data_IF_090887310462
#
_entry.id   IF_090887310462
#
_cell.length_a   1.000
_cell.length_b   1.000
_cell.length_c   1.000
_cell.angle_alpha   90.00
_cell.angle_beta   90.00
_cell.angle_gamma   90.00
#
_symmetry.space_group_name_H-M   'P 1'
#
loop_
_entity.id
_entity.type
_entity.pdbx_description
1 polymer ?
#
# COMPACT_ATOMS: atom_id res chain seq x y z
N UNK A 1 4.12 -15.10 11.85
CA UNK A 1 4.00 -13.68 11.67
C UNK A 1 3.27 -13.00 12.99
N UNK A 2 3.72 -11.60 13.35
CA UNK A 2 3.33 -10.89 14.29
C UNK A 2 2.52 -9.86 13.81
N UNK A 3 1.93 -9.08 13.96
CA UNK A 3 1.06 -7.74 13.76
C UNK A 3 0.71 -7.02 14.79
N UNK A 4 1.13 -6.02 14.63
CA UNK A 4 0.48 -4.99 15.42
C UNK A 4 -0.77 -3.65 15.01
N UNK A 5 -1.47 -3.62 15.41
CA UNK A 5 -1.99 -2.31 14.75
C UNK A 5 -2.40 -1.33 16.07
N UNK A 6 -2.54 0.25 15.64
CA UNK A 6 -3.50 0.91 16.38
C UNK A 6 -3.66 1.53 15.66
N UNK A 7 -5.10 2.27 16.07
CA UNK A 7 -5.66 2.81 15.08
C UNK A 7 -6.71 3.95 15.68
N UNK A 8 -6.69 5.22 15.87
CA UNK A 8 -6.99 6.25 16.07
C UNK A 8 -7.89 7.02 15.01
N UNK A 9 -9.26 7.41 15.74
CA UNK A 9 -10.44 8.44 14.51
C UNK A 9 -10.68 9.46 15.68
N UNK A 10 -11.23 10.45 15.12
CA UNK A 10 -11.12 11.66 15.99
C UNK A 10 -12.34 12.85 14.95
N UNK A 11 -13.32 12.55 14.40
CA UNK A 11 -13.99 13.90 13.70
C UNK A 11 -13.74 13.17 12.54
N UNK A 12 -12.94 14.29 11.64
CA UNK A 12 -12.72 14.31 9.97
C UNK A 12 -11.29 13.23 9.87
N UNK A 13 -10.46 12.91 10.51
CA UNK A 13 -9.42 12.59 10.60
C UNK A 13 -9.49 11.10 11.40
N UNK A 14 -8.61 10.10 10.73
CA UNK A 14 -8.56 8.67 11.26
C UNK A 14 -7.05 8.55 10.95
N UNK A 15 -6.11 7.90 11.81
CA UNK A 15 -4.76 7.59 11.85
C UNK A 15 -4.85 6.27 11.85
N UNK A 16 -4.17 5.61 11.26
CA UNK A 16 -3.82 4.14 11.53
C UNK A 16 -2.10 3.71 11.50
N UNK A 17 -1.79 3.43 12.46
CA UNK A 17 0.23 2.67 12.61
C UNK A 17 -0.39 1.24 12.14
N UNK A 18 0.05 0.50 11.45
CA UNK A 18 0.54 -0.90 11.09
C UNK A 18 2.10 -1.35 11.18
N UNK A 19 2.62 -2.35 12.55
CA UNK A 19 3.70 -2.70 12.36
C UNK A 19 3.76 -4.54 12.12
N UNK A 20 4.14 -5.02 10.64
CA UNK A 20 3.60 -6.42 10.98
C UNK A 20 5.52 -6.73 10.49
N UNK A 21 5.63 -8.36 11.47
CA UNK A 21 6.83 -8.62 11.53
C UNK A 21 6.64 -10.39 11.25
N UNK A 22 7.33 -11.00 9.91
CA UNK A 22 7.40 -12.16 9.33
C UNK A 22 8.45 -12.74 9.30
N UNK A 23 8.60 -14.11 10.06
CA UNK A 23 9.63 -15.15 9.94
C UNK A 23 9.60 -15.83 9.16
N UNK A 24 9.96 -16.31 8.70
CA UNK A 24 10.06 -18.00 7.78
C UNK A 24 11.05 -18.70 7.89
N UNK A 25 11.10 -20.08 8.25
CA UNK A 25 12.15 -21.21 8.45
C UNK A 25 11.80 -22.33 7.62
N UNK A 26 13.21 -22.45 6.69
CA UNK A 26 13.06 -23.27 6.13
C UNK A 26 14.31 -24.27 6.35
N UNK A 27 13.51 -25.60 6.62
CA UNK A 27 14.29 -26.62 6.98
C UNK A 27 15.87 -26.98 6.19
N UNK A 28 17.13 -27.06 6.80
CA UNK A 28 17.72 -27.41 7.96
C UNK A 28 18.26 -25.92 8.46
N UNK A 29 18.35 -24.85 7.48
CA UNK A 29 19.45 -24.01 8.69
C UNK A 29 18.65 -22.05 8.09
N UNK A 30 17.82 -22.28 7.12
CA UNK A 30 18.03 -21.04 6.29
C UNK A 30 16.69 -20.38 7.47
N UNK A 31 17.13 -19.06 7.78
CA UNK A 31 16.04 -18.26 8.44
C UNK A 31 16.02 -17.05 7.73
N UNK A 32 15.10 -16.49 7.11
CA UNK A 32 14.35 -15.34 6.62
C UNK A 32 13.43 -14.64 7.65
N UNK A 33 13.77 -13.11 7.67
CA UNK A 33 12.74 -12.28 8.21
C UNK A 33 12.63 -10.83 7.64
N UNK A 34 11.65 -10.42 8.12
CA UNK A 34 10.83 -9.44 6.71
C UNK A 34 10.08 -8.42 8.22
N UNK A 35 10.00 -7.48 7.88
CA UNK A 35 9.42 -6.64 8.62
C UNK A 35 8.77 -4.93 7.69
N UNK A 36 7.59 -4.42 8.41
CA UNK A 36 7.32 -3.47 7.49
C UNK A 36 6.55 -2.57 8.71
N UNK A 37 6.70 -1.02 8.72
CA UNK A 37 5.71 -0.12 8.95
C UNK A 37 4.73 0.40 8.42
N UNK A 38 3.26 0.71 8.26
CA UNK A 38 2.93 1.41 7.66
C UNK A 38 2.22 2.87 8.28
N UNK A 39 2.05 3.82 8.22
CA UNK A 39 1.60 4.78 8.36
C UNK A 39 0.31 5.04 7.37
N UNK A 40 -0.78 5.12 7.76
CA UNK A 40 -2.04 5.73 7.23
C UNK A 40 -2.92 6.19 7.89
N UNK A 41 -2.96 7.95 6.87
CA UNK A 41 -4.14 8.82 7.13
C UNK A 41 -4.94 8.82 6.23
N UNK A 42 -6.40 8.85 6.98
CA UNK A 42 -7.62 9.43 6.10
C UNK A 42 -8.36 10.53 6.49
N UNK A 43 -8.80 11.54 5.85
CA UNK A 43 -9.20 12.56 5.89
C UNK A 43 -10.73 12.72 5.57
N UNK A 44 -12.21 13.02 5.81
CA UNK A 44 -13.28 12.92 4.99
C UNK A 44 -13.99 14.40 5.07
N UNK A 45 -13.99 14.98 3.96
CA UNK A 45 -14.80 16.39 3.98
C UNK A 45 -16.07 16.25 4.09
N UNK A 46 -16.78 17.65 5.26
CA UNK A 46 -17.78 17.11 5.73
C UNK A 46 -18.59 18.27 4.28
N UNK A 47 -18.16 18.81 3.81
CA UNK A 47 -18.68 19.83 2.84
C UNK A 47 -18.47 19.39 1.39
N UNK A 48 -17.87 18.02 1.44
CA UNK A 48 -17.52 17.60 0.07
C UNK A 48 -17.66 16.48 0.11
N UNK A 49 -17.98 15.75 -1.04
CA UNK A 49 -18.09 14.31 -0.77
C UNK A 49 -16.84 13.60 -0.87
N UNK A 50 -15.99 14.57 -0.44
CA UNK A 50 -14.49 13.84 -0.63
C UNK A 50 -14.19 12.88 0.70
N UNK A 51 -13.31 11.46 0.13
CA UNK A 51 -12.68 11.09 1.37
C UNK A 51 -10.98 10.95 0.49
N UNK A 52 -9.93 11.40 1.04
CA UNK A 52 -8.84 11.01 1.07
C UNK A 52 -8.15 10.52 1.86
N UNK A 53 -6.72 9.39 1.34
CA UNK A 53 -6.06 8.75 2.40
C UNK A 53 -4.62 8.43 1.90
N UNK A 54 -3.82 8.62 2.42
CA UNK A 54 -2.59 9.01 2.33
C UNK A 54 -1.52 7.78 3.19
N UNK A 55 -0.84 6.68 2.73
CA UNK A 55 -0.26 6.06 3.41
C UNK A 55 1.06 5.88 3.00
N UNK A 56 1.78 6.00 3.85
CA UNK A 56 3.38 5.61 3.98
C UNK A 56 4.05 4.12 4.61
N UNK A 57 4.53 3.31 3.66
CA UNK A 57 5.08 2.09 4.09
C UNK A 57 6.39 2.00 4.05
N UNK A 58 7.17 1.50 5.13
CA UNK A 58 8.61 1.46 5.14
C UNK A 58 8.50 0.11 5.19
N UNK A 59 9.33 -1.03 4.52
CA UNK A 59 9.89 -2.31 4.45
C UNK A 59 10.94 -2.62 4.10
N UNK A 60 11.22 -3.62 4.82
CA UNK A 60 12.68 -4.66 4.79
C UNK A 60 12.56 -6.01 5.14
N UNK A 61 13.50 -6.50 3.90
CA UNK A 61 13.20 -8.44 4.20
C UNK A 61 14.73 -9.21 3.54
N UNK A 62 14.77 -9.66 4.07
CA UNK A 62 15.81 -10.56 3.83
C UNK A 62 16.04 -11.17 2.63
N UNK A 63 15.25 -12.13 2.00
CA UNK A 63 15.24 -12.46 0.88
C UNK A 63 13.39 -12.48 0.76
N UNK A 64 12.94 -12.93 -0.41
CA UNK A 64 11.73 -13.12 -0.93
C UNK A 64 10.56 -13.89 -0.80
N UNK A 65 11.35 -14.51 0.41
CA UNK A 65 10.64 -15.94 0.96
C UNK A 65 9.68 -15.13 2.41
N UNK A 66 11.03 -14.14 3.22
CA UNK A 66 10.31 -13.52 3.89
C UNK A 66 9.40 -12.13 3.60
N UNK A 67 9.05 -12.18 2.45
CA UNK A 67 7.89 -10.69 1.32
C UNK A 67 6.99 -10.82 2.41
N UNK A 68 6.61 -9.10 2.46
CA UNK A 68 5.78 -8.53 3.39
C UNK A 68 4.76 -7.75 2.52
N UNK A 69 3.50 -7.98 2.90
CA UNK A 69 2.38 -7.75 2.02
C UNK A 69 1.92 -6.43 3.53
N UNK A 70 1.62 -5.24 1.88
CA UNK A 70 0.82 -4.46 3.04
C UNK A 70 -0.59 -4.10 2.44
N UNK A 71 -1.47 -3.65 3.44
CA UNK A 71 -2.93 -3.46 2.42
C UNK A 71 -2.97 -2.32 2.28
N UNK A 72 -3.44 -1.75 1.68
CA UNK A 72 -3.45 -0.66 0.86
C UNK A 72 -5.23 -0.11 -0.11
N UNK A 73 -5.78 0.90 0.58
CA UNK A 73 -7.23 1.03 -0.08
C UNK A 73 -7.14 1.23 -1.84
N UNK A 74 -8.12 0.43 -2.27
CA UNK A 74 -8.12 -0.05 -3.44
C UNK A 74 -9.39 0.45 -4.02
N UNK A 75 -9.77 0.59 -5.32
CA UNK A 75 -10.72 0.74 -6.29
C UNK A 75 -11.84 -0.80 -5.99
N UNK A 76 -13.02 -0.05 -6.05
CA UNK A 76 -14.16 -1.24 -5.92
C UNK A 76 -14.30 -2.06 -6.37
N UNK A 77 -14.19 -3.49 -6.01
CA UNK A 77 -14.89 -4.80 -6.39
C UNK A 77 -12.93 -5.56 -6.94
N UNK A 78 -11.94 -4.69 -6.24
CA UNK A 78 -10.43 -5.18 -6.75
C UNK A 78 -10.30 -5.28 -5.61
N UNK A 79 -9.12 -6.81 -5.54
CA UNK A 79 -8.20 -7.61 -4.23
C UNK A 79 -7.10 -7.63 -4.99
N UNK A 80 -6.35 -6.19 -4.62
CA UNK A 80 -5.09 -6.44 -4.43
C UNK A 80 -4.36 -5.70 -3.41
N UNK A 81 -3.48 -6.73 -2.68
CA UNK A 81 -2.37 -6.18 -1.89
C UNK A 81 -1.23 -6.74 -2.15
N UNK A 82 -0.16 -5.27 -2.58
CA UNK A 82 0.70 -5.19 -2.87
C UNK A 82 1.83 -5.90 -2.12
N UNK A 83 2.88 -6.96 -2.55
CA UNK A 83 3.85 -7.83 -1.96
C UNK A 83 5.44 -6.64 -1.86
N UNK A 84 5.98 -6.68 -1.13
CA UNK A 84 7.29 -6.02 -1.44
C UNK A 84 8.47 -7.04 -0.45
N UNK A 85 9.49 -7.05 -1.45
CA UNK A 85 11.14 -7.54 -0.69
C UNK A 85 11.99 -6.78 -0.99
N UNK A 86 12.60 -6.67 -0.26
CA UNK A 86 14.45 -6.25 0.09
C UNK A 86 13.82 -5.28 0.88
N UNK A 87 14.63 -3.97 0.29
CA UNK A 87 14.61 -2.64 1.42
C UNK A 87 13.60 -1.42 0.76
N UNK A 88 13.07 -0.98 1.12
CA UNK A 88 12.52 0.38 0.46
C UNK A 88 11.46 0.64 1.34
N UNK A 89 10.62 2.40 0.16
CA UNK A 89 9.40 2.60 0.97
C UNK A 89 8.77 2.87 -0.36
N UNK A 90 7.39 2.38 0.09
CA UNK A 90 5.75 3.18 -0.27
C UNK A 90 5.35 3.84 -0.46
N UNK A 91 4.89 4.87 -0.85
CA UNK A 91 3.68 6.01 -0.29
C UNK A 91 2.40 5.33 -1.91
N UNK A 92 1.49 5.76 -0.95
CA UNK A 92 0.39 5.86 -1.60
C UNK A 92 -1.03 6.51 -1.57
N UNK A 93 -1.47 7.32 -2.34
CA UNK A 93 -2.92 8.32 -2.07
C UNK A 93 -3.85 7.63 -3.01
N UNK A 94 -5.38 7.71 -2.19
CA UNK A 94 -6.72 7.22 -2.34
C UNK A 94 -7.55 8.26 -2.36
N UNK A 95 -7.50 8.91 -3.60
CA UNK A 95 -9.20 10.05 -3.42
C UNK A 95 -10.14 9.31 -3.77
N UNK A 96 -11.29 9.55 -3.35
CA UNK A 96 -12.90 9.09 -3.77
C UNK A 96 -13.60 10.21 -3.11
N UNK A 97 -13.98 10.67 -4.39
CA UNK A 97 -15.19 11.30 -4.77
C UNK A 97 -16.67 10.99 -4.99
N UNK A 98 -17.78 11.27 -4.31
CA UNK A 98 -18.72 10.77 -4.57
C UNK A 98 -19.72 12.33 -4.94
N UNK A 99 -19.65 12.47 -6.35
CA UNK A 99 -20.12 13.48 -7.19
C UNK A 99 -21.63 13.39 -6.68
N UNK A 100 -22.45 12.40 -6.72
CA UNK A 100 -23.75 12.46 -6.50
C UNK A 100 -24.47 10.91 -6.21
N UNK A 101 -25.52 10.55 -6.10
CA UNK A 101 -25.93 9.05 -5.53
C UNK A 101 -25.41 8.33 -6.87
N UNK A 102 -25.36 8.66 -8.19
CA UNK A 102 -25.24 8.03 -9.63
C UNK A 102 -24.00 7.88 -10.08
N UNK A 103 -23.06 8.93 -9.66
CA UNK A 103 -21.63 9.18 -9.96
C UNK A 103 -20.77 9.22 -8.86
N UNK A 104 -19.37 8.32 -8.98
CA UNK A 104 -18.36 8.05 -8.28
C UNK A 104 -17.20 8.16 -9.10
N UNK A 105 -15.95 8.68 -8.87
CA UNK A 105 -14.87 8.87 -8.63
C UNK A 105 -14.07 8.34 -7.63
N UNK A 106 -12.81 7.36 -8.29
CA UNK A 106 -11.54 6.64 -7.17
C UNK A 106 -10.42 6.88 -8.00
N UNK A 107 -9.29 7.70 -7.33
CA UNK A 107 -7.86 7.65 -8.08
C UNK A 107 -7.58 7.14 -6.87
N UNK A 108 -6.32 6.42 -7.21
CA UNK A 108 -5.27 5.77 -6.79
C UNK A 108 -3.85 6.03 -7.50
N UNK A 109 -3.10 6.79 -6.77
CA UNK A 109 -1.62 6.60 -7.23
C UNK A 109 -0.99 5.67 -6.00
N UNK A 110 0.31 4.90 -6.23
CA UNK A 110 1.01 4.41 -5.54
C UNK A 110 2.71 4.67 -6.31
N UNK A 111 3.58 4.79 -5.52
CA UNK A 111 5.00 4.78 -5.89
C UNK A 111 5.93 3.77 -4.82
N UNK A 112 6.68 3.07 -5.36
CA UNK A 112 7.70 2.04 -4.39
C UNK A 112 8.93 2.72 -4.59
N UNK A 113 9.62 3.15 -4.21
CA UNK A 113 11.25 3.31 -3.88
C UNK A 113 11.80 2.26 -3.47
N UNK A 114 13.09 1.43 -4.05
CA UNK A 114 14.03 0.48 -3.67
C UNK A 114 15.18 1.27 -3.73
N UNK A 115 15.84 0.66 -2.49
CA UNK A 115 17.08 1.05 -2.07
C UNK A 115 18.40 0.35 -1.99
N UNK A 116 18.08 -0.91 -2.50
CA UNK A 116 18.64 -1.99 -2.80
C UNK A 116 19.00 -2.33 -4.12
N UNK A 117 18.02 -2.21 -4.70
CA UNK A 117 18.16 -2.07 -6.46
C UNK A 117 17.98 -1.15 -7.07
N UNK A 118 18.87 -1.31 -8.58
CA UNK A 118 18.80 -0.55 -9.53
C UNK A 118 17.54 -0.79 -10.82
N UNK A 119 16.96 -1.73 -10.53
CA UNK A 119 16.34 -2.60 -12.01
C UNK A 119 15.09 -3.02 -11.12
N UNK A 120 13.72 -3.11 -11.44
CA UNK A 120 12.82 -3.64 -11.00
C UNK A 120 11.89 -4.58 -11.94
N UNK A 121 11.93 -5.86 -11.18
CA UNK A 121 11.32 -6.96 -12.71
C UNK A 121 12.11 -7.30 -13.46
N UNK A 122 11.83 -8.30 -14.19
CA UNK A 122 12.68 -8.98 -15.21
C UNK A 122 12.03 -9.24 -16.56
N UNK A 123 12.53 -9.55 -17.49
CA UNK A 123 11.92 -9.66 -18.93
C UNK A 123 11.33 -8.33 -19.81
N UNK A 124 9.79 -8.83 -19.72
CA UNK A 124 9.11 -7.32 -20.67
C UNK A 124 8.98 -7.16 -19.50
N UNK A 125 8.85 -7.11 -18.34
CA UNK A 125 8.21 -5.82 -16.73
C UNK A 125 9.33 -5.56 -16.59
N UNK A 126 10.69 -5.29 -17.06
CA UNK A 126 12.07 -5.06 -16.82
C UNK A 126 11.66 -2.84 -16.48
N UNK A 127 11.65 -2.71 -15.47
CA UNK A 127 11.81 -0.79 -15.24
C UNK A 127 13.40 -0.77 -14.89
N UNK A 128 14.22 -0.19 -15.60
CA UNK A 128 15.21 0.20 -15.47
C UNK A 128 15.55 1.40 -14.36
N UNK A 129 15.74 1.65 -13.35
CA UNK A 129 16.12 1.98 -11.97
C UNK A 129 15.00 1.93 -10.97
N UNK A 130 15.41 2.33 -9.84
CA UNK A 130 14.33 2.03 -8.58
C UNK A 130 13.15 2.68 -8.34
N UNK A 131 12.30 3.00 -8.77
CA UNK A 131 11.59 3.69 -8.90
C UNK A 131 9.94 2.90 -9.83
N UNK A 132 8.74 2.53 -8.72
CA UNK A 132 7.52 1.83 -10.03
C UNK A 132 6.74 2.76 -8.96
N UNK A 133 5.62 3.23 -10.07
CA UNK A 133 4.45 4.16 -9.84
C UNK A 133 3.55 3.35 -10.47
N UNK A 134 2.44 3.38 -10.07
CA UNK A 134 1.30 3.18 -10.59
C UNK A 134 -0.34 3.90 -10.55
N UNK A 135 -1.03 4.17 -11.19
CA UNK A 135 -1.85 4.95 -11.30
C UNK A 135 -3.07 4.17 -11.86
N UNK A 136 -4.28 4.37 -10.98
CA UNK A 136 -5.66 3.96 -10.95
C UNK A 136 -6.90 4.74 -11.07
N UNK A 137 -7.51 4.57 -11.69
CA UNK A 137 -9.25 5.41 -11.71
C UNK A 137 -9.98 4.67 -12.35
N UNK A 138 -11.08 5.05 -12.09
CA UNK A 138 -12.36 3.98 -11.76
C UNK A 138 -13.45 5.23 -11.30
N UNK A 139 -13.89 4.85 -12.71
CA UNK A 139 -15.49 5.97 -12.22
C UNK A 139 -16.69 4.93 -12.83
N UNK A 140 -17.53 4.79 -11.87
CA UNK A 140 -18.57 4.31 -11.19
C UNK A 140 -20.11 5.01 -11.51
N UNK A 141 -20.95 4.92 -12.59
CA UNK A 141 -22.06 5.24 -13.01
C UNK A 141 -23.15 4.42 -12.27
N UNK A 142 -23.94 4.62 -12.02
CA UNK A 142 -25.60 3.71 -11.58
C UNK A 142 -26.68 4.39 -12.14
N UNK A 143 -27.14 3.13 -12.80
CA UNK A 143 -28.94 3.85 -13.83
C UNK A 143 -29.54 3.55 -12.92
#
# INVERSE_FOLDING_TARGET
KVRYRLSYAQGLWSLRTTADYNRFVQAPLQCSQGWQVTQMCGVRLPFLPLAATLQGTYFHTDDYDSRVYAYEKGLLYTFYTPSFYGRGFRFSAHLRYDFRDWLMLIAKFGQTLYQDREEIGSGNDLIRGNKKSDLQVQVRLKF
#
